data_IF_597762925143
#
_entry.id   IF_597762925143
#
_cell.length_a   1.000
_cell.length_b   1.000
_cell.length_c   1.000
_cell.angle_alpha   90.00
_cell.angle_beta   90.00
_cell.angle_gamma   90.00
#
_symmetry.space_group_name_H-M   'P 1'
#
loop_
_entity.id
_entity.type
_entity.pdbx_description
1 polymer ?
#
# COMPACT_ATOMS: atom_id res chain seq x y z
N UNK A 1 38.76 -1.15 -52.51
CA UNK A 1 37.97 -0.74 -51.13
C UNK A 1 38.03 -2.20 -50.22
N UNK A 2 38.86 -2.37 -49.36
CA UNK A 2 38.77 -3.69 -48.66
C UNK A 2 38.36 -3.74 -47.31
N UNK A 3 37.28 -4.31 -47.07
CA UNK A 3 36.30 -4.30 -46.17
C UNK A 3 36.95 -4.90 -44.87
N UNK A 4 36.90 -3.69 -43.63
CA UNK A 4 37.60 -4.98 -42.21
C UNK A 4 36.30 -5.67 -41.83
N UNK A 5 36.67 -7.02 -42.09
CA UNK A 5 35.89 -8.11 -41.65
C UNK A 5 36.42 -8.01 -40.26
N UNK A 6 35.45 -7.01 -39.10
CA UNK A 6 35.41 -6.59 -37.68
C UNK A 6 35.24 -8.68 -37.19
N UNK A 7 35.89 -9.21 -36.31
CA UNK A 7 36.39 -9.76 -35.80
C UNK A 7 34.90 -10.08 -34.82
N UNK A 8 34.19 -11.29 -35.15
CA UNK A 8 33.80 -11.73 -34.40
C UNK A 8 33.69 -11.29 -32.40
N UNK A 9 34.97 -11.52 -31.94
CA UNK A 9 35.64 -11.48 -30.91
C UNK A 9 35.49 -9.92 -30.81
N UNK A 10 35.41 -8.98 -31.46
CA UNK A 10 35.49 -7.50 -31.50
C UNK A 10 33.83 -7.33 -31.34
N UNK A 11 33.22 -7.80 -32.03
CA UNK A 11 31.58 -7.50 -31.87
C UNK A 11 31.21 -7.61 -30.91
N UNK A 12 31.34 -9.28 -30.05
CA UNK A 12 31.03 -10.14 -28.79
C UNK A 12 31.26 -8.96 -27.47
N UNK A 13 33.22 -8.14 -27.85
CA UNK A 13 33.43 -7.25 -26.73
C UNK A 13 33.02 -5.80 -26.42
N UNK A 14 32.21 -5.53 -27.57
CA UNK A 14 31.33 -4.31 -27.80
C UNK A 14 29.83 -4.25 -27.45
N UNK A 15 29.33 -5.56 -27.40
CA UNK A 15 28.15 -6.15 -27.35
C UNK A 15 28.21 -5.98 -25.24
N UNK A 16 29.16 -6.45 -24.81
CA UNK A 16 29.19 -6.48 -23.68
C UNK A 16 29.60 -5.69 -22.80
N UNK A 17 30.00 -4.34 -23.22
CA UNK A 17 30.44 -2.99 -22.64
C UNK A 17 29.06 -2.45 -22.54
N UNK A 18 28.20 -2.64 -23.62
CA UNK A 18 26.41 -2.07 -23.79
C UNK A 18 25.21 -2.27 -23.11
N UNK A 19 26.16 -3.73 -22.13
CA UNK A 19 25.23 -4.66 -21.74
C UNK A 19 25.08 -3.89 -20.12
N UNK A 20 25.51 -3.02 -19.47
CA UNK A 20 25.62 -2.12 -18.06
C UNK A 20 23.96 -1.04 -18.30
N UNK A 21 22.84 -1.74 -19.24
CA UNK A 21 21.88 -1.15 -19.05
C UNK A 21 21.05 -1.22 -18.16
N UNK A 22 21.14 -0.54 -16.91
CA UNK A 22 20.14 -0.85 -15.91
C UNK A 22 19.41 -1.75 -15.40
N UNK A 23 20.23 -2.70 -14.25
CA UNK A 23 19.54 -4.10 -13.44
C UNK A 23 18.09 -2.91 -12.83
N UNK A 24 16.88 -3.57 -13.34
CA UNK A 24 15.58 -2.71 -12.35
C UNK A 24 16.26 -2.65 -11.36
N UNK A 25 16.42 -2.09 -10.59
CA UNK A 25 16.66 -1.78 -9.04
C UNK A 25 15.33 -3.01 -8.53
N UNK A 26 15.55 -3.82 -7.59
CA UNK A 26 14.77 -4.58 -7.02
C UNK A 26 13.39 -3.52 -6.39
N UNK A 27 12.14 -3.57 -6.91
CA UNK A 27 11.26 -3.24 -6.18
C UNK A 27 11.08 -2.72 -4.88
N UNK A 28 11.60 -3.83 -4.47
CA UNK A 28 11.67 -4.53 -2.77
C UNK A 28 12.60 -3.77 -2.09
N UNK A 29 12.46 -2.36 -1.99
CA UNK A 29 13.19 -1.90 -0.86
C UNK A 29 13.20 -2.07 0.64
N UNK A 30 14.31 -2.06 0.59
CA UNK A 30 15.35 -2.72 2.00
C UNK A 30 14.25 -2.03 3.21
N UNK A 31 13.54 -2.75 3.89
CA UNK A 31 13.01 -2.06 5.02
C UNK A 31 13.78 -1.88 6.22
N UNK A 32 13.28 -0.22 6.21
CA UNK A 32 14.08 -0.02 7.85
C UNK A 32 12.67 0.19 8.74
N UNK A 33 12.87 -0.41 9.60
CA UNK A 33 11.56 -0.80 11.10
C UNK A 33 11.77 0.39 12.19
N UNK A 34 11.90 1.45 11.34
CA UNK A 34 12.23 3.04 11.98
C UNK A 34 10.45 3.29 12.93
N UNK A 35 10.66 2.50 14.26
CA UNK A 35 9.56 2.90 15.55
C UNK A 35 9.06 4.41 15.71
N UNK A 36 10.21 5.00 15.07
CA UNK A 36 9.77 6.82 15.58
C UNK A 36 9.13 7.56 14.53
N UNK A 37 8.38 6.66 13.45
CA UNK A 37 7.47 6.79 12.17
C UNK A 37 6.42 5.98 12.85
N UNK A 38 5.56 7.33 13.38
CA UNK A 38 3.68 7.24 13.65
C UNK A 38 3.35 6.94 12.31
N UNK A 39 1.96 5.99 12.53
CA UNK A 39 0.98 6.28 11.09
C UNK A 39 0.20 7.13 11.94
N UNK A 40 -0.57 8.14 10.81
CA UNK A 40 -1.42 9.40 11.20
C UNK A 40 -2.69 8.27 11.09
N UNK A 41 -3.63 8.57 11.98
CA UNK A 41 -5.15 8.55 12.08
C UNK A 41 -5.89 9.03 11.37
N UNK A 42 -5.71 8.56 9.97
CA UNK A 42 -6.90 9.43 8.83
C UNK A 42 -8.42 9.21 9.34
N UNK A 43 -8.76 10.01 9.50
CA UNK A 43 -10.38 10.09 9.52
C UNK A 43 -11.53 10.43 8.16
N UNK A 44 -10.49 10.98 7.55
CA UNK A 44 -10.94 11.22 6.27
C UNK A 44 -10.23 11.77 4.77
N UNK A 45 -8.67 11.01 4.87
CA UNK A 45 -8.30 11.46 3.18
C UNK A 45 -8.82 11.67 2.46
N UNK A 46 -9.90 12.14 1.33
CA UNK A 46 -10.03 12.75 0.52
C UNK A 46 -10.55 11.63 -0.43
N UNK A 47 -11.52 11.13 -0.56
CA UNK A 47 -12.36 10.69 -1.13
C UNK A 47 -12.28 11.58 -2.58
N UNK A 48 -11.44 10.88 -3.46
CA UNK A 48 -11.67 11.22 -5.02
C UNK A 48 -13.05 11.62 -5.24
N UNK A 49 -13.39 12.36 -5.78
CA UNK A 49 -14.39 13.12 -6.23
C UNK A 49 -14.54 12.37 -7.52
N UNK A 50 -15.72 11.74 -7.81
CA UNK A 50 -16.11 11.53 -8.92
C UNK A 50 -16.29 12.59 -9.93
N UNK A 51 -16.00 12.30 -11.46
CA UNK A 51 -16.07 13.01 -12.45
C UNK A 51 -14.50 14.17 -12.40
N UNK A 52 -13.35 14.48 -11.76
CA UNK A 52 -11.95 15.07 -11.76
C UNK A 52 -11.06 14.17 -11.86
N UNK A 53 -10.84 14.73 -13.13
CA UNK A 53 -9.25 14.18 -13.01
C UNK A 53 -8.72 14.14 -12.09
N UNK A 54 -8.03 12.77 -12.05
CA UNK A 54 -6.48 12.60 -10.25
C UNK A 54 -5.50 12.45 -11.43
N UNK A 55 -4.45 13.25 -10.78
CA UNK A 55 -3.57 13.24 -11.26
C UNK A 55 -2.68 12.48 -10.05
N UNK A 56 -2.10 10.74 -10.71
CA UNK A 56 -0.93 10.55 -9.50
C UNK A 56 0.40 10.78 -9.89
N UNK A 57 1.10 11.79 -8.91
CA UNK A 57 2.19 12.27 -9.20
C UNK A 57 3.82 11.08 -9.35
N UNK A 58 4.56 11.37 -10.13
CA UNK A 58 5.82 10.19 -9.73
C UNK A 58 5.82 9.12 -8.86
N UNK A 59 6.07 10.14 -7.53
CA UNK A 59 6.42 9.54 -6.55
C UNK A 59 5.63 8.38 -5.52
N UNK A 60 4.21 9.28 -5.53
CA UNK A 60 2.68 8.63 -5.45
C UNK A 60 2.85 7.06 -5.90
N UNK A 61 3.24 7.47 -7.38
CA UNK A 61 2.51 5.81 -8.54
C UNK A 61 3.92 5.03 -7.97
N UNK A 62 4.99 5.52 -7.81
CA UNK A 62 6.05 4.34 -7.31
C UNK A 62 5.57 4.14 -5.85
N UNK A 63 5.45 4.95 -5.12
CA UNK A 63 4.92 4.36 -3.67
C UNK A 63 4.06 2.95 -3.89
N UNK A 64 2.96 3.62 -4.83
CA UNK A 64 1.95 2.10 -5.02
C UNK A 64 2.74 1.06 -5.45
N UNK A 65 3.37 1.29 -6.41
CA UNK A 65 3.70 0.08 -7.20
C UNK A 65 5.03 -0.88 -6.04
N UNK A 66 5.84 0.03 -5.29
CA UNK A 66 6.55 -0.28 -4.33
C UNK A 66 6.08 -1.51 -3.50
N UNK A 67 4.94 -0.84 -2.76
CA UNK A 67 3.85 -1.38 -1.61
C UNK A 67 2.91 -2.40 -2.66
N UNK A 68 2.98 -2.37 -3.60
CA UNK A 68 2.04 -3.87 -4.29
C UNK A 68 2.71 -4.85 -4.64
N UNK A 69 4.26 -4.49 -5.17
CA UNK A 69 4.64 -5.59 -5.36
C UNK A 69 6.07 -5.98 -3.58
N UNK A 70 5.42 -5.74 -2.89
CA UNK A 70 5.72 -6.12 -1.32
C UNK A 70 5.43 -6.75 -0.92
N UNK A 71 4.15 -6.78 -0.95
CA UNK A 71 2.79 -7.19 -0.68
C UNK A 71 2.51 -8.57 -1.40
N UNK A 72 2.46 -8.46 -2.89
CA UNK A 72 2.27 -9.58 -3.61
C UNK A 72 2.96 -9.83 -4.44
N UNK A 73 4.46 -10.42 -4.41
CA UNK A 73 5.49 -10.53 -4.82
C UNK A 73 4.74 -11.15 -5.76
N UNK A 74 5.75 -11.07 -7.32
CA UNK A 74 5.72 -11.13 -8.43
C UNK A 74 6.25 -12.66 -8.56
N UNK A 75 5.38 -13.81 -9.51
CA UNK A 75 5.15 -15.19 -9.18
C UNK A 75 4.76 -16.00 -8.27
N UNK A 76 4.55 -15.44 -7.32
CA UNK A 76 3.74 -16.36 -5.96
C UNK A 76 2.24 -16.61 -6.63
N UNK A 77 1.79 -17.67 -6.80
CA UNK A 77 0.96 -17.90 -7.31
C UNK A 77 -0.80 -17.52 -6.64
N UNK A 78 -1.27 -16.79 -6.33
CA UNK A 78 -2.32 -16.49 -5.75
C UNK A 78 -3.28 -17.46 -5.49
N UNK A 79 -3.19 -18.52 -4.23
CA UNK A 79 -3.84 -19.33 -3.83
C UNK A 79 -5.51 -19.00 -3.23
N UNK A 80 -5.66 -17.73 -2.61
CA UNK A 80 -7.06 -17.63 -2.24
C UNK A 80 -7.14 -16.05 -2.53
N UNK A 81 -8.53 -15.63 -2.57
CA UNK A 81 -9.12 -14.52 -3.04
C UNK A 81 -8.44 -13.23 -2.56
N UNK A 82 -7.79 -12.92 -1.36
CA UNK A 82 -7.34 -12.46 -0.15
C UNK A 82 -5.59 -12.47 -0.78
N UNK A 83 -5.31 -12.94 -1.64
CA UNK A 83 -3.69 -13.08 -1.75
C UNK A 83 -3.68 -12.33 -3.02
N UNK A 84 -4.57 -11.60 -4.14
CA UNK A 84 -4.65 -11.14 -5.10
C UNK A 84 -4.86 -9.56 -5.04
N UNK A 85 -3.83 -8.93 -5.50
CA UNK A 85 -3.57 -7.17 -5.50
C UNK A 85 -5.05 -6.78 -5.91
N UNK A 86 -5.92 -6.97 -6.32
CA UNK A 86 -7.87 -6.60 -6.85
C UNK A 86 -8.24 -6.59 -5.98
N UNK A 87 -8.23 -7.19 -4.75
CA UNK A 87 -9.32 -7.66 -3.10
C UNK A 87 -8.68 -6.50 -2.39
N UNK A 88 -8.02 -5.64 -2.72
CA UNK A 88 -7.46 -4.46 -1.86
C UNK A 88 -7.99 -3.44 -2.50
N UNK A 89 -7.64 -2.31 -1.82
CA UNK A 89 -7.97 -0.58 -1.67
C UNK A 89 -6.97 0.17 -1.59
N UNK A 90 -6.49 0.62 -2.09
CA UNK A 90 -5.06 1.73 -1.69
C UNK A 90 -5.24 2.93 -1.62
N UNK A 91 -4.66 3.79 -0.49
CA UNK A 91 -4.56 5.18 0.04
C UNK A 91 -3.70 5.65 0.34
N UNK A 92 -3.54 6.79 -0.04
CA UNK A 92 -2.15 7.72 0.40
C UNK A 92 -2.38 8.51 0.70
N UNK A 93 -1.52 8.82 1.52
CA UNK A 93 -1.78 10.05 2.94
C UNK A 93 -0.36 10.88 2.40
N UNK A 94 -0.05 12.13 1.64
CA UNK A 94 1.33 12.37 2.26
C UNK A 94 1.35 13.56 3.92
N UNK A 95 2.54 13.41 4.19
CA UNK A 95 2.49 14.61 5.85
C UNK A 95 4.32 13.81 6.12
N UNK A 96 4.53 15.81 6.24
CA UNK A 96 5.72 16.06 6.63
C UNK A 96 7.04 15.22 6.01
N UNK A 97 6.85 15.18 4.50
CA UNK A 97 7.77 14.71 3.57
C UNK A 97 7.67 13.71 3.70
N UNK A 98 7.06 12.71 3.91
CA UNK A 98 6.75 11.45 3.70
C UNK A 98 5.12 10.88 3.38
N UNK A 99 5.24 9.64 2.45
CA UNK A 99 4.28 9.10 1.77
C UNK A 99 3.82 8.10 2.93
N UNK A 100 2.33 7.60 3.26
CA UNK A 100 1.95 6.85 4.28
C UNK A 100 1.04 5.38 2.89
N UNK A 101 0.90 4.55 2.96
CA UNK A 101 0.18 4.01 1.88
C UNK A 101 -0.66 2.78 3.09
N UNK A 102 -2.00 2.96 2.79
CA UNK A 102 -2.86 2.26 3.44
C UNK A 102 -3.53 0.91 2.84
N UNK A 103 -3.21 -0.08 3.04
CA UNK A 103 -4.27 -1.15 1.94
C UNK A 103 -4.86 -2.17 2.42
N UNK A 104 -6.40 -1.89 2.62
CA UNK A 104 -7.23 -2.77 3.12
C UNK A 104 -7.83 -3.45 2.42
N UNK A 105 -8.58 -4.41 2.86
CA UNK A 105 -9.03 -5.85 1.91
C UNK A 105 -11.08 -4.74 1.65
N UNK A 106 -10.99 -5.28 0.51
CA UNK A 106 -12.10 -4.78 -0.18
C UNK A 106 -12.68 -6.14 -0.03
N UNK A 107 -13.86 -6.56 0.89
CA UNK A 107 -14.46 -7.78 1.05
C UNK A 107 -15.22 -8.20 0.20
N UNK A 108 -15.74 -6.72 -0.81
CA UNK A 108 -16.69 -7.08 -1.84
C UNK A 108 -16.16 -8.00 -3.19
N UNK A 109 -14.93 -7.90 -3.24
CA UNK A 109 -14.21 -8.18 -4.56
C UNK A 109 -13.79 -9.76 -4.62
N UNK A 110 -14.07 -10.41 -3.03
CA UNK A 110 -13.70 -11.60 -2.68
C UNK A 110 -15.53 -12.04 -2.38
N UNK A 111 -16.88 -11.54 -2.59
CA UNK A 111 -17.95 -11.68 -2.05
C UNK A 111 -18.26 -12.35 -0.69
N UNK A 112 -17.18 -11.63 0.19
CA UNK A 112 -17.16 -11.31 1.86
C UNK A 112 -18.15 -9.66 1.62
N UNK A 113 -18.76 -10.29 3.32
CA UNK A 113 -19.36 -8.71 4.08
C UNK A 113 -18.51 -7.91 4.63
N UNK A 114 -17.47 -8.85 5.15
CA UNK A 114 -16.58 -8.15 6.43
C UNK A 114 -15.21 -8.73 5.97
N UNK A 115 -14.16 -7.66 6.21
CA UNK A 115 -12.83 -7.88 6.24
C UNK A 115 -12.32 -9.24 6.90
N UNK A 116 -11.27 -9.95 6.78
CA UNK A 116 -10.53 -10.84 8.01
C UNK A 116 -9.76 -9.95 8.99
N UNK A 117 -9.76 -10.15 10.13
CA UNK A 117 -9.08 -10.15 10.82
C UNK A 117 -7.53 -9.04 11.02
N UNK A 118 -7.08 -9.79 10.05
CA UNK A 118 -5.24 -9.39 10.02
C UNK A 118 -4.96 -9.01 8.19
N UNK A 119 -6.48 -8.49 7.68
CA UNK A 119 -6.41 -8.29 6.45
C UNK A 119 -5.84 -6.81 6.86
N UNK A 120 -4.62 -6.33 5.90
CA UNK A 120 -4.24 -4.75 5.23
C UNK A 120 -2.67 -4.66 5.75
N UNK A 121 -2.61 -3.70 5.20
CA UNK A 121 -0.72 -3.37 5.53
C UNK A 121 -1.07 -1.35 5.41
N UNK A 122 0.42 -1.14 6.72
CA UNK A 122 0.51 0.20 6.67
C UNK A 122 2.12 -0.13 6.14
N UNK A 123 2.02 1.07 5.35
CA UNK A 123 3.89 1.65 4.54
C UNK A 123 3.81 3.15 4.75
N UNK A 124 5.36 3.42 5.71
CA UNK A 124 5.62 4.54 5.63
C UNK A 124 7.08 5.14 4.66
N UNK A 125 6.78 5.47 3.24
CA UNK A 125 7.74 5.50 2.21
C UNK A 125 8.33 7.00 2.55
N UNK A 126 10.04 6.72 2.25
CA UNK A 126 10.39 8.14 1.54
C UNK A 126 10.14 8.38 -0.08
N UNK A 127 9.83 9.93 -0.10
CA UNK A 127 9.62 10.17 -1.83
C UNK A 127 10.89 9.24 -2.84
N UNK A 128 12.04 8.93 -2.34
CA UNK A 128 13.02 8.10 -2.96
C UNK A 128 12.27 6.57 -3.53
N UNK A 129 11.41 6.26 -2.58
CA UNK A 129 10.69 4.78 -2.80
C UNK A 129 11.27 3.92 -1.26
N UNK A 130 12.05 4.36 -0.80
CA UNK A 130 12.57 3.61 0.36
C UNK A 130 11.52 3.65 1.48
N UNK A 131 11.20 2.04 2.20
CA UNK A 131 10.22 2.09 3.13
C UNK A 131 10.97 2.29 4.38
N UNK A 132 10.09 3.01 5.10
CA UNK A 132 10.96 3.22 6.76
C UNK A 132 10.60 2.74 7.63
N UNK A 133 9.21 2.26 7.44
CA UNK A 133 7.94 1.51 8.25
C UNK A 133 7.15 0.63 7.35
N UNK A 134 6.97 -1.01 7.83
CA UNK A 134 5.73 -1.61 7.49
C UNK A 134 5.54 -2.08 8.45
N UNK A 135 3.98 -2.68 8.52
CA UNK A 135 2.87 -3.46 9.13
C UNK A 135 2.11 -4.16 8.44
N UNK A 136 2.01 -5.16 8.26
CA UNK A 136 1.43 -6.47 7.18
C UNK A 136 0.92 -7.81 8.52
N UNK A 137 -0.73 -6.92 8.54
CA UNK A 137 -2.02 -7.68 9.03
C UNK A 137 -2.92 -6.22 10.04
N UNK A 138 -1.78 -5.40 9.42
CA UNK A 138 -2.97 -3.79 10.38
C UNK A 138 -2.99 -3.62 11.24
N UNK A 139 -2.40 -4.29 12.01
CA UNK A 139 -2.15 -4.54 13.86
C UNK A 139 -0.76 -3.72 13.83
N UNK A 140 -0.94 -2.62 14.33
CA UNK A 140 0.57 -2.03 15.27
C UNK A 140 0.68 -1.16 16.87
N UNK A 141 1.24 -2.05 17.45
CA UNK A 141 0.91 -1.54 19.36
C UNK A 141 1.48 0.02 19.40
N UNK A 142 2.27 0.38 18.18
CA UNK A 142 2.67 1.89 18.03
C UNK A 142 1.50 2.67 17.56
N UNK A 143 0.14 2.23 17.37
CA UNK A 143 -0.91 2.45 16.87
C UNK A 143 -1.43 3.91 17.98
N UNK A 144 -1.77 4.87 17.69
CA UNK A 144 -2.01 5.85 18.80
C UNK A 144 -3.28 5.65 19.13
N UNK A 145 -3.90 5.04 19.90
CA UNK A 145 -5.57 4.26 20.55
C UNK A 145 -6.17 5.48 20.90
N UNK A 146 -6.10 6.57 20.85
CA UNK A 146 -6.36 7.81 20.99
C UNK A 146 -8.56 7.46 21.79
N UNK A 147 -8.18 7.00 22.83
CA UNK A 147 -9.40 6.12 23.39
C UNK A 147 -10.59 7.34 23.37
N UNK A 148 -11.52 7.25 22.12
CA UNK A 148 -12.73 7.79 21.72
C UNK A 148 -13.37 7.64 23.40
N UNK A 149 -13.22 9.66 24.11
CA UNK A 149 -14.00 9.68 24.89
C UNK A 149 -15.91 9.74 24.94
N UNK A 150 -16.21 8.47 24.71
CA UNK A 150 -17.89 9.08 24.20
C UNK A 150 -18.45 9.81 25.67
N UNK A 151 -19.92 10.45 24.83
CA UNK A 151 -20.49 11.60 25.96
C UNK A 151 -21.01 10.45 27.04
N UNK A 152 -20.72 9.11 27.52
CA UNK A 152 -21.60 8.75 28.62
C UNK A 152 -20.21 7.98 29.74
N UNK A 153 -19.09 8.58 29.81
CA UNK A 153 -17.65 8.82 30.73
C UNK A 153 -16.97 7.38 30.51
N UNK A 154 -17.27 6.47 29.60
CA UNK A 154 -16.43 5.22 29.85
C UNK A 154 -15.39 5.39 28.62
N UNK A 155 -13.82 5.38 29.34
CA UNK A 155 -12.98 4.78 28.46
C UNK A 155 -13.21 3.46 27.90
N UNK A 156 -13.77 3.49 26.38
CA UNK A 156 -13.15 2.26 25.74
C UNK A 156 -12.21 2.36 24.93
N UNK A 157 -11.21 1.77 24.49
CA UNK A 157 -10.45 1.29 23.91
C UNK A 157 -11.29 0.90 22.37
N UNK A 158 -12.07 1.61 21.72
CA UNK A 158 -12.53 1.38 20.39
C UNK A 158 -11.21 0.85 19.28
N UNK A 159 -11.24 -0.59 19.05
CA UNK A 159 -10.86 -0.37 17.78
C UNK A 159 -11.14 0.27 16.81
N UNK A 160 -10.65 1.20 16.56
CA UNK A 160 -11.61 2.00 15.08
C UNK A 160 -10.55 1.42 14.29
N UNK A 161 -11.19 0.70 13.10
CA UNK A 161 -10.62 0.24 12.05
C UNK A 161 -10.76 1.37 10.90
N UNK A 162 -9.61 1.36 10.01
CA UNK A 162 -9.65 2.18 8.78
C UNK A 162 -10.44 1.88 8.16
N UNK A 163 -11.96 2.36 8.27
CA UNK A 163 -13.08 2.66 7.23
C UNK A 163 -13.82 1.37 7.71
N UNK A 164 -14.24 2.12 8.96
CA UNK A 164 -15.95 1.38 8.82
C UNK A 164 -16.65 2.16 8.11
N UNK A 165 -17.51 1.57 6.91
CA UNK A 165 -18.28 1.66 6.27
C UNK A 165 -19.54 1.99 7.35
N UNK A 166 -20.11 2.52 6.93
CA UNK A 166 -21.23 3.01 7.65
C UNK A 166 -22.12 1.96 7.79
N UNK A 167 -22.67 1.25 9.04
CA UNK A 167 -23.05 0.78 9.75
C UNK A 167 -24.62 0.70 9.15
N UNK A 168 -25.39 0.19 8.47
CA UNK A 168 -26.87 0.39 7.76
C UNK A 168 -27.70 0.31 9.32
N UNK A 169 -27.94 1.59 9.67
CA UNK A 169 -29.41 1.80 10.77
C UNK A 169 -29.94 0.52 10.70
N UNK A 170 -30.57 -0.04 11.59
CA UNK A 170 -31.16 -1.13 11.83
C UNK A 170 -32.98 -0.06 12.22
N UNK A 171 -33.22 -0.09 11.15
CA UNK A 171 -35.25 0.40 11.42
C UNK A 171 -35.55 -0.48 11.94
N UNK A 172 -35.64 -0.15 12.95
CA UNK A 172 -37.25 0.16 14.01
C UNK A 172 -38.39 -1.30 13.86
N UNK A 173 -38.42 -2.44 14.44
CA UNK A 173 -39.57 -3.09 14.57
C UNK A 173 -40.84 -2.01 15.88
N UNK A 174 -41.70 -1.38 14.97
CA UNK A 174 -42.19 -0.59 15.88
C UNK A 174 -44.09 -0.86 14.95
N UNK A 175 -44.43 -2.31 15.66
CA UNK A 175 -46.00 -2.75 15.15
C UNK A 175 -47.16 -1.91 15.48
N UNK A 176 -47.77 -1.14 14.38
CA UNK A 176 -49.30 -1.33 15.24
C UNK A 176 -50.75 -1.33 13.82
#
# INVERSE_FOLDING_TARGET
MRGRIMSLRTVALVLGLLGCARRPEPLSAPVLEDRTVRFPVSADAGVIQEGAPVVLDGETLRALMIVSRDLFPLGSAATSCDSRPESYTYRVLRQDGLLFVYVEENPSACGRRFPALDSGAKYALRPDGRILRRVVDGVDADDDWRGVILPDGGVHTLLVPPSQGLMPAEGEDAGR
#
